data_IF_068654398271
#
_entry.id   IF_068654398271
#
_cell.length_a   1.000
_cell.length_b   1.000
_cell.length_c   1.000
_cell.angle_alpha   90.00
_cell.angle_beta   90.00
_cell.angle_gamma   90.00
#
_symmetry.space_group_name_H-M   'P 1'
#
loop_
_entity.id
_entity.type
_entity.pdbx_description
1 polymer ?
#
# COMPACT_ATOMS: atom_id res chain seq x y z
N UNK A 1 16.67 -11.79 29.98
CA UNK A 1 16.30 -10.14 30.08
C UNK A 1 15.58 -9.90 28.72
N UNK A 2 14.31 -9.99 28.36
CA UNK A 2 13.43 -9.85 27.04
C UNK A 2 13.52 -8.44 27.34
N UNK A 3 14.19 -7.09 27.03
CA UNK A 3 14.35 -5.97 26.76
C UNK A 3 13.14 -5.87 25.77
N UNK A 4 12.07 -4.75 26.56
CA UNK A 4 10.94 -4.77 25.95
C UNK A 4 10.31 -3.59 24.99
N UNK A 5 11.76 -3.83 23.83
CA UNK A 5 11.84 -2.83 22.62
C UNK A 5 10.62 -3.06 21.89
N UNK A 6 10.01 -2.58 21.37
CA UNK A 6 9.21 -2.58 20.11
C UNK A 6 9.32 -3.12 19.03
N UNK A 7 8.27 -4.34 18.54
CA UNK A 7 8.79 -4.87 17.37
C UNK A 7 9.22 -4.06 16.38
N UNK A 8 10.65 -4.15 15.90
CA UNK A 8 11.30 -3.49 14.98
C UNK A 8 10.18 -3.47 13.36
N UNK A 9 10.21 -2.51 13.14
CA UNK A 9 9.51 -2.44 11.53
C UNK A 9 10.15 -3.05 10.35
N UNK A 10 8.90 -3.44 9.84
CA UNK A 10 9.39 -4.15 8.44
C UNK A 10 10.47 -3.85 8.09
N UNK A 11 11.53 -4.91 7.30
CA UNK A 11 12.94 -4.72 6.20
C UNK A 11 12.35 -4.74 4.84
N UNK A 12 12.01 -3.46 4.63
CA UNK A 12 11.45 -3.94 2.64
C UNK A 12 11.74 -2.67 2.07
N UNK A 13 12.44 -3.03 0.78
CA UNK A 13 12.86 -2.45 0.23
C UNK A 13 11.59 -1.39 -0.65
N UNK A 14 11.62 -0.31 -1.00
CA UNK A 14 10.63 0.64 -1.46
C UNK A 14 10.05 0.42 -2.84
N UNK A 15 10.30 -0.53 -3.97
CA UNK A 15 10.01 -1.39 -4.60
C UNK A 15 9.46 -3.21 -4.57
N UNK A 16 9.55 -3.35 -3.12
CA UNK A 16 9.42 -4.66 -2.89
C UNK A 16 8.12 -5.29 -3.41
N UNK A 17 7.80 -6.29 -4.29
CA UNK A 17 6.58 -6.83 -4.60
C UNK A 17 5.77 -7.58 -3.33
N UNK A 18 6.34 -7.54 -2.07
CA UNK A 18 5.87 -8.30 -0.59
C UNK A 18 5.01 -7.14 -0.09
N UNK A 19 4.78 -5.99 -0.06
CA UNK A 19 4.17 -4.78 0.30
C UNK A 19 2.73 -4.85 0.25
N UNK A 20 2.19 -4.94 1.16
CA UNK A 20 0.66 -4.93 1.29
C UNK A 20 0.16 -3.54 1.08
N UNK A 21 -1.31 -3.02 0.67
CA UNK A 21 -1.99 -2.43 -0.06
C UNK A 21 -1.68 -0.75 1.10
N UNK A 22 -1.16 -1.36 2.45
CA UNK A 22 -0.81 -0.31 3.16
C UNK A 22 -0.05 0.25 3.57
N UNK A 23 1.48 -0.40 3.48
CA UNK A 23 2.57 -0.74 2.98
C UNK A 23 3.07 0.65 1.71
N UNK A 24 2.03 0.29 0.39
CA UNK A 24 1.99 1.29 -0.43
C UNK A 24 1.77 2.61 -0.30
N UNK A 25 0.35 2.72 0.44
CA UNK A 25 -0.30 3.89 0.94
C UNK A 25 0.52 4.54 1.94
N UNK A 26 1.29 4.19 2.68
CA UNK A 26 2.19 4.43 3.85
C UNK A 26 3.36 5.67 3.22
N UNK A 27 3.66 4.76 1.73
CA UNK A 27 5.12 4.61 1.42
C UNK A 27 4.50 6.22 0.08
N UNK A 28 3.54 6.39 -0.18
CA UNK A 28 2.77 7.18 -1.13
C UNK A 28 2.89 8.49 -0.58
N UNK A 29 2.39 8.65 0.89
CA UNK A 29 1.85 9.72 1.83
C UNK A 29 3.33 10.25 2.65
N UNK A 30 4.46 9.46 3.02
CA UNK A 30 5.35 9.37 3.97
C UNK A 30 6.73 10.15 2.65
N UNK A 31 6.44 9.14 1.64
CA UNK A 31 8.17 9.32 0.89
C UNK A 31 7.40 8.72 -0.60
N UNK A 32 6.74 10.10 -0.95
CA UNK A 32 6.21 9.90 -2.57
C UNK A 32 6.80 9.97 -3.68
N UNK A 33 8.61 10.44 -2.97
CA UNK A 33 9.50 10.10 -4.71
C UNK A 33 9.68 8.82 -4.68
N UNK A 34 9.63 8.41 -3.46
CA UNK A 34 10.31 6.93 -3.72
C UNK A 34 8.99 6.10 -4.49
N UNK A 35 7.71 6.05 -4.01
CA UNK A 35 6.50 5.63 -4.51
C UNK A 35 6.60 6.10 -6.42
N UNK A 36 6.87 7.05 -6.95
CA UNK A 36 6.68 7.72 -7.90
C UNK A 36 8.30 6.91 -8.98
N UNK A 37 9.32 6.66 -8.21
CA UNK A 37 9.85 5.46 -8.48
C UNK A 37 9.90 4.00 -8.70
N UNK A 38 9.22 3.42 -8.05
CA UNK A 38 8.77 2.16 -7.54
C UNK A 38 7.67 2.34 -9.14
N UNK A 39 6.79 3.15 -9.07
CA UNK A 39 6.19 3.18 -10.62
C UNK A 39 6.49 3.52 -11.52
N UNK A 40 8.10 3.97 -11.51
CA UNK A 40 8.68 3.86 -12.50
C UNK A 40 9.63 2.60 -13.07
N UNK A 41 9.59 2.18 -11.91
CA UNK A 41 10.66 0.22 -11.96
C UNK A 41 9.82 -0.63 -12.35
N UNK A 42 8.65 -0.49 -12.52
CA UNK A 42 7.12 -1.11 -12.67
C UNK A 42 7.15 -0.80 -14.15
N UNK A 43 6.91 0.12 -14.08
CA UNK A 43 7.17 0.70 -15.77
C UNK A 43 8.28 -0.25 -16.77
N UNK A 44 9.05 0.04 -16.67
CA UNK A 44 10.35 -0.09 -16.90
C UNK A 44 10.86 -1.56 -17.19
N UNK A 45 10.13 -2.00 -16.26
CA UNK A 45 10.27 -3.72 -16.15
C UNK A 45 9.34 -4.34 -16.52
N UNK A 46 7.88 -3.60 -17.14
CA UNK A 46 7.27 -4.46 -17.99
C UNK A 46 7.57 -4.11 -19.43
N UNK A 47 7.93 -3.10 -19.75
CA UNK A 47 7.94 -2.82 -21.31
C UNK A 47 9.03 -3.47 -21.42
N UNK A 48 10.49 -4.07 -20.78
CA UNK A 48 11.51 -4.73 -20.88
C UNK A 48 10.65 -6.38 -20.98
N UNK A 49 9.85 -6.68 -20.37
CA UNK A 49 9.57 -8.05 -20.62
C UNK A 49 8.43 -7.96 -21.76
N UNK A 50 7.86 -7.14 -22.34
CA UNK A 50 6.64 -7.29 -23.76
C UNK A 50 8.37 -6.80 -24.85
N UNK A 51 8.84 -6.24 -24.57
CA UNK A 51 9.90 -6.47 -25.69
C UNK A 51 10.85 -7.80 -26.08
N UNK A 52 10.89 -8.74 -24.75
CA UNK A 52 11.27 -10.00 -25.07
C UNK A 52 9.63 -10.98 -25.35
N UNK A 53 8.61 -10.56 -25.54
CA UNK A 53 7.49 -11.50 -25.58
C UNK A 53 7.07 -12.18 -24.45
N UNK A 54 7.33 -11.64 -23.36
CA UNK A 54 6.89 -11.99 -21.69
C UNK A 54 5.45 -11.65 -21.00
N UNK A 55 5.15 -12.19 -20.56
CA UNK A 55 3.90 -11.64 -19.80
C UNK A 55 4.43 -10.52 -19.09
N UNK A 56 3.75 -9.41 -18.64
CA UNK A 56 4.01 -7.83 -18.21
C UNK A 56 3.87 -8.00 -16.50
N UNK A 57 4.74 -7.63 -15.59
CA UNK A 57 4.75 -8.07 -14.29
C UNK A 57 4.15 -6.89 -13.41
N UNK A 58 3.91 -6.88 -12.44
CA UNK A 58 2.89 -6.32 -11.58
C UNK A 58 3.87 -6.01 -10.18
N UNK A 59 4.16 -4.82 -9.74
CA UNK A 59 4.49 -5.03 -8.07
C UNK A 59 3.54 -5.32 -7.02
N UNK A 60 2.50 -5.32 -7.23
CA UNK A 60 1.30 -5.61 -6.15
C UNK A 60 0.12 -6.70 -6.93
N UNK A 61 -0.35 -7.41 -6.02
CA UNK A 61 -0.83 -9.06 -6.31
C UNK A 61 -2.40 -8.58 -7.18
N UNK A 62 -2.52 -6.93 -7.49
CA UNK A 62 -3.90 -7.18 -7.82
C UNK A 62 -3.47 -7.08 -9.19
N UNK A 63 -2.11 -6.88 -9.89
CA UNK A 63 -2.10 -7.19 -11.30
C UNK A 63 -2.33 -5.74 -12.02
N UNK A 64 -2.36 -4.86 -11.17
CA UNK A 64 -2.19 -3.33 -12.04
C UNK A 64 -1.53 -2.26 -12.45
N UNK A 65 -1.01 -1.42 -12.75
CA UNK A 65 -0.06 -0.54 -12.47
C UNK A 65 -0.12 0.43 -11.15
N UNK A 66 1.03 0.81 -10.71
CA UNK A 66 0.95 0.94 -8.98
C UNK A 66 0.22 2.21 -9.11
N UNK A 67 0.95 3.48 -10.01
CA UNK A 67 -0.14 4.63 -10.16
C UNK A 67 -1.32 4.86 -10.37
N UNK A 68 -2.12 3.76 -10.62
CA UNK A 68 -3.57 3.67 -11.19
C UNK A 68 -4.55 3.29 -9.90
N UNK A 69 -3.61 2.57 -9.35
CA UNK A 69 -4.04 1.24 -8.01
C UNK A 69 -4.25 2.18 -6.59
N UNK A 70 -3.45 3.20 -6.67
CA UNK A 70 -3.31 4.08 -5.41
C UNK A 70 -3.83 5.33 -6.70
N UNK A 71 -4.08 5.97 -7.10
CA UNK A 71 -4.81 7.03 -7.84
C UNK A 71 -6.07 7.88 -6.52
N UNK A 72 -6.66 7.16 -6.20
CA UNK A 72 -8.04 7.18 -5.34
C UNK A 72 -7.35 7.00 -3.98
N UNK A 73 -7.71 8.34 -3.07
CA UNK A 73 -6.82 8.48 -1.56
C UNK A 73 -8.22 8.34 -1.13
N UNK A 74 -8.68 6.60 -0.92
CA UNK A 74 -9.98 6.06 -0.19
C UNK A 74 -9.38 6.23 1.53
N UNK A 75 -9.78 7.50 2.23
CA UNK A 75 -9.47 7.51 3.44
C UNK A 75 -9.43 5.86 4.15
N UNK A 76 -8.68 5.50 5.24
CA UNK A 76 -9.05 4.56 5.58
C UNK A 76 -9.75 5.16 7.09
N UNK A 77 -10.91 4.77 7.07
CA UNK A 77 -11.74 4.70 8.64
C UNK A 77 -11.22 4.18 9.84
N UNK A 78 -10.32 5.05 10.47
CA UNK A 78 -9.56 4.50 11.60
C UNK A 78 -10.30 4.34 12.64
N UNK A 79 -10.38 3.16 12.63
CA UNK A 79 -11.55 2.76 13.74
C UNK A 79 -11.23 2.55 15.45
N UNK A 80 -9.69 3.27 15.86
CA UNK A 80 -9.71 3.59 16.87
C UNK A 80 -10.17 5.03 17.37
N UNK A 81 -10.54 5.83 16.46
CA UNK A 81 -10.96 7.00 16.31
C UNK A 81 -12.93 6.71 16.44
N UNK A 82 -13.14 6.26 16.65
CA UNK A 82 -14.84 6.18 16.55
C UNK A 82 -15.53 7.27 17.30
N UNK A 83 -16.72 7.98 16.45
CA UNK A 83 -16.88 9.47 17.75
C UNK A 83 -17.11 8.10 19.12
N UNK A 84 -16.74 8.73 20.10
CA UNK A 84 -17.66 8.51 21.39
C UNK A 84 -19.40 9.33 21.37
N UNK A 85 -19.95 8.36 21.59
CA UNK A 85 -21.40 8.30 21.84
C UNK A 85 -22.16 7.99 20.56
N UNK A 86 -22.19 6.86 19.95
CA UNK A 86 -23.28 5.90 19.23
C UNK A 86 -24.37 5.77 20.66
N UNK A 87 -25.05 6.51 21.20
CA UNK A 87 -26.00 6.41 22.08
C UNK A 87 -27.05 5.78 21.76
N UNK A 88 -27.24 6.44 20.20
CA UNK A 88 -29.10 6.61 20.09
C UNK A 88 -28.96 5.49 19.04
N UNK A 89 -28.38 4.07 19.31
CA UNK A 89 -29.27 2.65 19.00
C UNK A 89 -30.60 2.13 19.24
N UNK A 90 -31.79 2.96 18.65
CA UNK A 90 -33.10 2.63 19.11
C UNK A 90 -33.75 1.55 19.00
N UNK A 91 -33.49 0.16 19.27
CA UNK A 91 -34.33 -0.97 18.97
C UNK A 91 -35.91 -0.55 18.31
N UNK A 92 -36.40 0.10 17.39
CA UNK A 92 -37.35 -0.59 16.97
C UNK A 92 -37.81 -1.74 16.86
N UNK A 93 -38.84 -2.45 17.88
CA UNK A 93 -38.76 -3.64 18.34
C UNK A 93 -39.38 -4.59 17.44
#
# INVERSE_FOLDING_TARGET
QEAGLPRAPKSACWFCPFHNREDWRELKREQPVLFLKAAEIERTLGDRRETLGKDRMWLTAACKPLDQLFADDQLQFDWEEGPDGCDSGSCFT
#
